data_IF_758572753711
#
_entry.id   IF_758572753711
#
_cell.length_a   1.000
_cell.length_b   1.000
_cell.length_c   1.000
_cell.angle_alpha   90.00
_cell.angle_beta   90.00
_cell.angle_gamma   90.00
#
_symmetry.space_group_name_H-M   'P 1'
#
loop_
_entity.id
_entity.type
_entity.pdbx_description
1 polymer ?
#
# COMPACT_ATOMS: atom_id res chain seq x y z
N UNK A 1 9.26 5.94 -9.49
CA UNK A 1 7.90 6.18 -9.86
C UNK A 1 6.75 5.40 -8.98
N UNK A 2 6.90 5.63 -7.35
CA UNK A 2 5.96 5.29 -6.57
C UNK A 2 4.64 5.26 -5.78
N UNK A 3 3.94 4.30 -6.04
CA UNK A 3 2.27 4.90 -6.02
C UNK A 3 1.91 4.78 -4.49
N UNK A 4 0.95 5.68 -3.62
CA UNK A 4 0.97 5.74 -2.63
C UNK A 4 -0.49 5.04 -2.32
N UNK A 5 -1.00 3.99 -1.60
CA UNK A 5 -2.15 4.31 -0.73
C UNK A 5 -2.68 3.69 0.45
N UNK A 6 -2.77 5.12 1.46
CA UNK A 6 -2.40 5.23 2.50
C UNK A 6 -3.80 5.42 3.32
N UNK A 7 -3.89 5.77 4.80
CA UNK A 7 -5.45 6.10 5.36
C UNK A 7 -4.53 7.08 6.46
N UNK A 8 -5.34 8.23 6.31
CA UNK A 8 -5.04 9.78 7.34
C UNK A 8 -4.49 10.72 6.26
N UNK A 9 -4.23 11.89 6.00
CA UNK A 9 -3.85 12.97 5.43
C UNK A 9 -2.27 12.78 5.82
N UNK A 10 -1.82 12.83 7.12
CA UNK A 10 -1.17 13.28 7.73
C UNK A 10 0.48 12.19 7.20
N UNK A 11 -0.64 10.86 7.61
CA UNK A 11 0.33 9.59 7.05
C UNK A 11 0.59 9.07 5.44
N UNK A 12 -0.23 10.14 4.63
CA UNK A 12 0.00 9.74 3.09
C UNK A 12 1.37 10.91 2.80
N UNK A 13 1.26 12.13 3.70
CA UNK A 13 2.08 13.39 3.73
C UNK A 13 3.44 12.49 3.94
N UNK A 14 3.61 11.60 4.83
CA UNK A 14 5.01 11.43 5.60
C UNK A 14 5.39 10.15 5.02
N UNK A 15 4.47 9.31 4.51
CA UNK A 15 4.57 8.02 3.45
C UNK A 15 5.45 8.84 1.77
N UNK A 16 4.78 9.70 0.95
CA UNK A 16 5.27 10.52 0.21
C UNK A 16 6.86 10.98 0.53
N UNK A 17 7.04 11.85 1.64
CA UNK A 17 8.40 12.20 1.70
C UNK A 17 9.59 11.27 2.75
N UNK A 18 9.25 9.99 2.88
CA UNK A 18 9.77 9.03 3.35
C UNK A 18 10.37 8.04 1.70
N UNK A 19 9.30 7.51 1.05
CA UNK A 19 10.08 6.66 0.06
C UNK A 19 11.17 8.36 -0.66
N UNK A 20 10.60 9.58 -0.58
CA UNK A 20 11.24 10.56 -1.17
C UNK A 20 13.14 10.63 -0.75
N UNK A 21 13.25 10.54 0.69
CA UNK A 21 14.24 10.29 1.79
C UNK A 21 14.81 9.16 1.05
N UNK A 22 14.39 7.88 1.11
CA UNK A 22 14.94 6.45 0.33
C UNK A 22 15.32 6.76 -1.01
N UNK A 23 15.47 8.16 -1.96
CA UNK A 23 15.87 7.88 -2.83
C UNK A 23 14.33 7.84 -4.23
N UNK A 24 13.40 7.41 -3.94
CA UNK A 24 12.47 6.83 -4.94
C UNK A 24 11.74 8.67 -4.85
N UNK A 25 10.67 8.70 -6.46
CA UNK A 25 9.54 9.70 -6.61
C UNK A 25 8.56 9.36 -5.69
N UNK A 26 7.53 9.48 -5.10
CA UNK A 26 6.19 9.75 -4.91
C UNK A 26 5.12 9.63 -6.04
N UNK A 27 4.70 9.13 -6.56
CA UNK A 27 3.78 9.13 -8.17
C UNK A 27 2.62 9.94 -7.94
N UNK A 28 1.74 9.79 -6.43
CA UNK A 28 0.74 10.67 -5.83
C UNK A 28 0.93 10.63 -4.34
N UNK A 29 -0.26 11.94 -4.25
CA UNK A 29 -0.90 11.60 -2.92
C UNK A 29 -2.21 10.79 -3.24
N UNK A 30 -2.66 10.24 -2.22
CA UNK A 30 -4.07 9.02 -2.24
C UNK A 30 -4.22 8.98 -0.69
N UNK A 31 -5.56 9.45 0.02
CA UNK A 31 -5.61 8.83 1.37
C UNK A 31 -7.27 8.09 1.18
N UNK A 32 -7.19 7.37 1.70
CA UNK A 32 -8.51 6.09 1.28
C UNK A 32 -9.20 6.30 2.66
N UNK A 33 -8.71 6.78 3.65
CA UNK A 33 -9.91 7.38 4.90
C UNK A 33 -9.76 5.86 6.12
N UNK A 34 -10.05 6.22 7.09
CA UNK A 34 -10.26 5.03 7.94
C UNK A 34 -11.36 4.01 8.04
N UNK A 35 -12.20 4.64 6.92
CA UNK A 35 -13.37 3.16 6.55
C UNK A 35 -13.35 3.22 5.01
N UNK A 36 -12.33 3.05 4.75
CA UNK A 36 -11.75 2.52 3.42
C UNK A 36 -12.62 0.94 3.21
N UNK A 37 -13.39 0.80 2.05
CA UNK A 37 -14.19 -0.72 1.84
C UNK A 37 -13.33 -0.91 -0.11
N UNK A 38 -13.47 -2.36 0.10
CA UNK A 38 -12.49 -2.70 -1.06
C UNK A 38 -12.92 -2.32 -2.62
N UNK A 39 -13.98 -1.75 -3.01
CA UNK A 39 -14.63 -0.96 -4.27
C UNK A 39 -13.56 0.38 -4.01
N UNK A 40 -13.47 0.87 -2.69
CA UNK A 40 -12.62 2.60 -2.94
C UNK A 40 -11.24 2.01 -2.98
N UNK A 41 -11.00 0.84 -2.48
CA UNK A 41 -9.57 0.13 -2.72
C UNK A 41 -8.97 -0.25 -4.26
N UNK A 42 -10.21 -0.87 -4.76
CA UNK A 42 -10.12 -1.34 -6.50
C UNK A 42 -10.22 0.11 -7.51
N UNK A 43 -11.08 0.71 -7.08
CA UNK A 43 -10.47 2.38 -7.41
C UNK A 43 -9.44 3.12 -7.11
N UNK A 44 -9.27 3.06 -6.04
CA UNK A 44 -7.75 3.42 -6.57
C UNK A 44 -6.73 2.76 -6.92
N UNK A 45 -6.38 1.76 -6.97
CA UNK A 45 -5.73 0.56 -7.66
C UNK A 45 -5.63 1.46 -9.26
N UNK A 46 -7.28 1.26 -9.96
CA UNK A 46 -7.20 1.69 -11.56
C UNK A 46 -7.01 3.03 -11.48
N UNK A 47 -6.91 4.73 -10.48
CA UNK A 47 -6.49 5.31 -11.24
C UNK A 47 -5.37 5.54 -10.73
N UNK A 48 -4.21 4.97 -9.78
CA UNK A 48 -2.58 4.73 -10.06
C UNK A 48 -2.70 4.21 -11.50
N UNK A 49 -3.06 3.05 -11.84
CA UNK A 49 -2.80 2.21 -13.04
C UNK A 49 -2.56 3.15 -14.00
N UNK A 50 -3.68 4.14 -13.83
CA UNK A 50 -3.75 4.81 -15.23
C UNK A 50 -2.40 5.82 -15.54
N UNK A 51 -1.53 5.87 -14.20
CA UNK A 51 -0.13 6.51 -14.50
C UNK A 51 1.14 5.77 -15.27
N UNK A 52 1.14 5.83 -16.71
CA UNK A 52 2.16 4.58 -17.45
C UNK A 52 3.48 4.76 -17.00
N UNK A 53 4.02 5.48 -16.01
CA UNK A 53 5.52 5.88 -15.23
C UNK A 53 5.28 4.61 -13.95
N UNK A 54 4.03 4.76 -13.37
CA UNK A 54 4.34 3.92 -12.16
C UNK A 54 4.97 2.86 -12.24
N UNK A 55 5.86 2.39 -11.28
CA UNK A 55 6.93 1.62 -11.43
C UNK A 55 6.34 0.40 -10.14
N UNK A 56 5.88 0.66 -8.87
CA UNK A 56 5.56 0.30 -7.55
C UNK A 56 5.16 1.00 -7.07
N UNK A 57 4.05 0.31 -6.16
CA UNK A 57 2.64 0.69 -5.14
C UNK A 57 3.67 0.41 -3.68
N UNK A 58 3.12 1.59 -2.79
CA UNK A 58 3.60 1.21 -1.47
C UNK A 58 1.97 1.36 -0.83
N UNK A 59 1.47 0.15 -0.45
CA UNK A 59 0.21 0.30 0.54
C UNK A 59 0.72 0.11 2.18
N UNK A 60 0.26 1.90 3.05
CA UNK A 60 1.03 2.07 4.00
C UNK A 60 -0.18 2.44 4.81
N UNK A 61 -0.53 1.64 6.07
CA UNK A 61 -2.02 1.39 6.92
C UNK A 61 -1.63 1.27 8.33
N UNK A 62 -1.87 2.35 9.19
CA UNK A 62 -2.19 2.14 9.93
C UNK A 62 -3.53 2.11 11.30
N UNK A 63 -3.78 0.29 11.23
CA UNK A 63 -4.88 0.57 11.36
C UNK A 63 -5.40 0.56 13.26
N UNK A 64 -6.24 1.79 13.52
CA UNK A 64 -6.23 2.52 14.76
C UNK A 64 -7.78 1.69 15.09
N UNK A 65 -9.10 2.63 14.69
CA UNK A 65 -10.60 2.35 14.95
C UNK A 65 -10.75 0.86 13.88
N UNK A 66 -9.78 1.63 12.62
CA UNK A 66 -9.72 0.18 11.55
C UNK A 66 -8.92 -0.87 11.79
N UNK A 67 -9.93 -2.05 11.34
CA UNK A 67 -8.58 -3.08 11.70
C UNK A 67 -8.04 -3.62 10.45
N UNK A 68 -6.07 -3.81 10.97
CA UNK A 68 -6.10 -4.48 9.55
C UNK A 68 -6.45 -5.82 8.82
N UNK A 69 -7.17 -6.52 9.58
CA UNK A 69 -7.66 -7.70 8.91
C UNK A 69 -8.45 -7.35 8.11
N UNK A 70 -9.44 -6.37 8.11
CA UNK A 70 -10.81 -5.94 7.01
C UNK A 70 -9.76 -5.24 5.65
N UNK A 71 -8.80 -4.85 6.15
CA UNK A 71 -8.18 -3.66 5.01
C UNK A 71 -6.89 -4.69 4.36
N UNK A 72 -6.62 -5.62 4.98
CA UNK A 72 -5.83 -7.09 4.21
C UNK A 72 -6.99 -7.77 3.29
N UNK A 73 -7.45 -8.49 3.89
CA UNK A 73 -8.84 -8.59 2.92
C UNK A 73 -9.45 -7.83 2.12
N UNK A 74 -9.55 -6.54 2.37
CA UNK A 74 -10.30 -5.57 1.03
C UNK A 74 -9.01 -5.70 0.16
N UNK A 75 -8.04 -5.65 0.51
CA UNK A 75 -6.58 -5.41 -0.20
C UNK A 75 -6.34 -6.77 -1.52
N UNK A 76 -6.72 -7.53 -0.87
CA UNK A 76 -6.40 -9.22 -1.33
C UNK A 76 -7.61 -8.84 -2.24
N UNK A 77 -8.52 -9.00 -2.33
CA UNK A 77 -10.07 -8.83 -2.97
C UNK A 77 -9.63 -7.82 -4.37
N UNK A 78 -9.30 -6.43 -4.38
CA UNK A 78 -8.36 -5.09 -4.82
C UNK A 78 -7.79 -5.80 -5.86
N UNK A 79 -6.69 -6.75 -5.30
CA UNK A 79 -5.77 -7.05 -6.21
C UNK A 79 -6.01 -8.24 -6.99
N UNK A 80 -6.55 -8.93 -6.89
CA UNK A 80 -6.80 -10.11 -7.36
C UNK A 80 -8.00 -9.38 -8.05
N UNK A 81 -9.06 -8.39 -8.40
CA UNK A 81 -10.04 -7.78 -9.62
C UNK A 81 -8.58 -7.02 -10.44
N UNK A 82 -7.92 -6.36 -10.07
CA UNK A 82 -7.15 -5.37 -10.62
C UNK A 82 -5.94 -5.23 -11.81
N UNK A 83 -5.59 -6.48 -11.39
CA UNK A 83 -4.27 -6.92 -12.40
C UNK A 83 -3.09 -5.95 -11.99
N UNK A 84 -2.72 -5.69 -10.95
CA UNK A 84 -1.64 -4.64 -10.65
C UNK A 84 -0.43 -4.54 -11.75
N UNK A 85 0.45 -5.51 -12.54
CA UNK A 85 1.33 -5.38 -13.05
C UNK A 85 2.41 -4.54 -12.65
N UNK A 86 2.26 -4.35 -11.72
CA UNK A 86 3.33 -3.41 -10.68
C UNK A 86 3.97 -4.26 -9.70
N UNK A 87 4.87 -4.03 -8.63
CA UNK A 87 5.26 -4.64 -7.65
C UNK A 87 4.26 -3.92 -6.62
N UNK A 88 4.05 -4.56 -5.35
CA UNK A 88 3.19 -4.07 -4.35
C UNK A 88 3.54 -4.50 -3.18
N UNK A 89 3.93 -3.47 -2.78
CA UNK A 89 5.05 -3.18 -1.12
C UNK A 89 3.60 -3.23 0.01
N UNK A 90 3.31 -3.99 0.95
CA UNK A 90 2.29 -3.46 1.90
C UNK A 90 2.73 -3.18 3.33
N UNK A 91 2.90 -2.50 4.28
CA UNK A 91 2.75 -2.50 5.85
C UNK A 91 1.56 -1.84 5.99
N UNK A 92 1.47 -3.10 7.28
CA UNK A 92 0.47 -2.47 7.92
C UNK A 92 1.03 -2.68 9.55
N UNK A 93 0.18 -1.71 10.24
CA UNK A 93 0.44 -1.90 12.06
C UNK A 93 -0.57 -1.63 12.58
N UNK A 94 -0.72 -1.53 13.58
CA UNK A 94 -2.12 -1.42 14.55
C UNK A 94 -2.88 -2.69 14.99
N UNK A 95 -4.21 -2.61 15.58
CA UNK A 95 -5.22 -3.25 15.64
C UNK A 95 -5.20 -4.66 14.55
N UNK A 96 -5.11 -6.06 15.13
CA UNK A 96 -5.12 -6.68 14.66
C UNK A 96 -3.85 -7.16 13.35
N UNK A 97 -2.93 -6.92 13.37
CA UNK A 97 -1.55 -6.69 12.11
C UNK A 97 -1.39 -8.06 12.34
N UNK A 98 -1.51 -8.74 13.34
CA UNK A 98 -0.73 -10.28 12.79
C UNK A 98 -1.78 -10.82 12.12
N UNK A 99 -3.25 -10.95 12.56
CA UNK A 99 -4.22 -11.43 11.78
C UNK A 99 -3.72 -10.88 10.09
N UNK A 100 -4.13 -9.41 9.89
CA UNK A 100 -3.84 -9.06 8.94
C UNK A 100 -2.39 -9.56 7.82
N UNK A 101 -1.41 -9.63 8.28
CA UNK A 101 -0.48 -9.97 8.21
C UNK A 101 -0.46 -11.87 7.23
N UNK A 102 -1.16 -12.36 8.28
CA UNK A 102 -1.23 -13.65 7.78
C UNK A 102 -2.56 -13.48 6.31
N UNK A 103 -3.30 -12.99 6.65
CA UNK A 103 -4.53 -12.61 5.44
C UNK A 103 -3.29 -12.19 3.78
N UNK A 104 -2.14 -11.90 4.10
CA UNK A 104 -1.81 -11.21 3.00
C UNK A 104 -1.36 -12.43 2.73
N UNK A 105 -0.25 -13.65 3.49
CA UNK A 105 0.76 -14.58 3.56
C UNK A 105 -0.16 -15.40 2.46
N UNK A 106 -1.66 -15.60 3.23
CA UNK A 106 -2.37 -17.08 2.58
C UNK A 106 -3.27 -16.57 1.69
N UNK A 107 -2.97 -15.28 0.89
CA UNK A 107 -3.35 -14.70 0.06
C UNK A 107 -3.35 -15.46 -1.68
N UNK A 108 -2.14 -15.68 -1.74
CA UNK A 108 -0.76 -16.47 -2.50
C UNK A 108 -0.87 -15.26 -4.06
N UNK A 109 -1.19 -13.78 -3.43
CA UNK A 109 -0.08 -13.16 -4.57
C UNK A 109 0.82 -12.34 -4.59
N UNK A 110 1.84 -11.74 -4.94
CA UNK A 110 2.87 -11.78 -5.07
C UNK A 110 2.93 -10.39 -4.85
N UNK A 111 3.96 -10.28 -3.72
CA UNK A 111 3.70 -8.87 -2.56
C UNK A 111 4.77 -8.95 -1.91
N UNK A 112 5.46 -7.64 -1.61
CA UNK A 112 6.22 -7.88 -0.06
C UNK A 112 5.72 -7.40 0.72
N UNK A 113 6.18 -7.68 1.66
CA UNK A 113 5.44 -7.54 3.50
C UNK A 113 6.37 -6.74 3.89
N UNK A 114 6.44 -5.30 4.37
CA UNK A 114 7.52 -4.81 5.01
C UNK A 114 6.57 -4.62 6.69
N UNK A 115 8.03 -4.32 7.46
CA UNK A 115 7.62 -3.98 8.73
C UNK A 115 7.32 -2.92 9.61
N UNK A 116 8.36 -1.99 9.19
CA UNK A 116 8.58 -0.54 9.08
C UNK A 116 8.25 0.84 8.30
N UNK A 117 8.22 1.46 8.86
CA UNK A 117 8.04 2.91 7.54
C UNK A 117 8.92 2.86 6.65
N UNK A 118 10.78 2.68 7.02
CA UNK A 118 11.88 2.52 6.59
C UNK A 118 11.94 1.50 5.95
N UNK A 119 11.18 0.71 6.35
CA UNK A 119 11.50 -0.62 5.54
C UNK A 119 11.31 -0.86 4.72
N UNK A 120 9.78 -0.26 4.44
CA UNK A 120 8.64 -0.03 3.49
C UNK A 120 8.79 0.74 2.35
N UNK A 121 9.53 1.53 2.96
CA UNK A 121 10.57 2.70 1.79
C UNK A 121 11.48 2.20 0.58
N UNK A 122 12.10 1.57 1.38
CA UNK A 122 13.15 0.97 1.06
C UNK A 122 12.93 0.10 0.11
N UNK A 123 12.20 -1.24 0.59
CA UNK A 123 11.74 -2.43 -0.36
C UNK A 123 10.85 -1.89 -1.84
N UNK A 124 10.12 -0.51 -1.63
CA UNK A 124 9.25 -0.13 -2.20
C UNK A 124 10.30 0.77 -3.20
N UNK A 125 11.45 1.70 -3.24
CA UNK A 125 12.05 1.94 -3.94
C UNK A 125 13.20 1.00 -4.78
N UNK A 126 13.35 -0.51 -3.96
CA UNK A 126 13.97 -1.47 -4.41
C UNK A 126 13.14 -1.97 -5.35
N UNK A 127 12.11 -2.38 -5.50
CA UNK A 127 11.05 -3.02 -6.18
C UNK A 127 10.65 -2.14 -7.40
N UNK A 128 10.53 -0.51 -7.13
CA UNK A 128 10.73 0.31 -8.14
C UNK A 128 11.79 -0.07 -9.33
N UNK A 129 13.02 -0.50 -9.19
CA UNK A 129 13.89 -0.83 -10.09
C UNK A 129 15.17 0.72 -9.30
N UNK A 130 14.47 1.29 -8.69
CA UNK A 130 15.38 2.69 -8.09
C UNK A 130 16.71 2.83 -6.93
#
# INVERSE_FOLDING_TARGET
NIGCLVNGAGLAMATMDIIKLYGGEPANFLDVGGGATTEQVTEAFKIMLKNPNLEAILVNIFGGIMRCDVVAEGLVQAAKVVKLGVPLVVRLEGTNVELGRQILQDSNLDMITASTMADAAELAVTAAGA
#
